data_IF_925145843462
#
_entry.id   IF_925145843462
#
_cell.length_a   1.000
_cell.length_b   1.000
_cell.length_c   1.000
_cell.angle_alpha   90.00
_cell.angle_beta   90.00
_cell.angle_gamma   90.00
#
_symmetry.space_group_name_H-M   'P 1'
#
loop_
_entity.id
_entity.type
_entity.pdbx_description
1 polymer ?
#
# COMPACT_ATOMS: atom_id res chain seq x y z
N UNK A 1 -3.46 15.13 -44.13
CA UNK A 1 -2.21 15.73 -44.06
C UNK A 1 -1.12 15.37 -44.34
N UNK A 2 -0.06 15.68 -45.28
CA UNK A 2 1.21 14.83 -45.23
C UNK A 2 2.37 15.92 -44.81
N UNK A 3 3.05 15.31 -43.49
CA UNK A 3 4.19 16.08 -43.00
C UNK A 3 5.32 15.95 -44.38
N UNK A 4 4.79 16.40 -45.12
CA UNK A 4 5.99 16.08 -46.34
C UNK A 4 7.52 17.70 -46.18
N UNK A 5 6.56 18.78 -45.60
CA UNK A 5 7.46 19.97 -45.29
C UNK A 5 8.36 19.77 -44.36
N UNK A 6 8.76 19.03 -44.17
CA UNK A 6 9.92 18.80 -42.20
C UNK A 6 10.32 20.10 -41.86
N UNK A 7 9.69 21.05 -42.14
CA UNK A 7 9.47 22.81 -41.69
C UNK A 7 9.24 22.30 -39.91
N UNK A 8 10.38 22.55 -38.82
CA UNK A 8 9.99 22.51 -37.71
C UNK A 8 9.14 22.93 -37.54
N UNK A 9 8.55 24.09 -37.63
CA UNK A 9 7.67 25.19 -37.34
C UNK A 9 6.12 24.47 -37.26
N UNK A 10 6.30 24.10 -38.56
CA UNK A 10 4.73 23.37 -39.35
C UNK A 10 4.33 22.30 -38.42
N UNK A 11 5.47 21.07 -38.41
CA UNK A 11 5.24 20.27 -37.46
C UNK A 11 4.96 20.85 -35.90
N UNK A 12 5.66 21.58 -35.07
CA UNK A 12 5.18 22.03 -34.03
C UNK A 12 3.50 23.01 -33.95
N UNK A 13 3.63 23.44 -34.93
CA UNK A 13 2.09 24.04 -34.82
C UNK A 13 0.89 22.99 -35.37
N UNK A 14 1.06 21.94 -35.75
CA UNK A 14 0.42 20.42 -36.44
C UNK A 14 0.41 20.18 -34.22
N UNK A 15 1.41 19.93 -33.74
CA UNK A 15 1.35 18.97 -32.76
C UNK A 15 0.82 19.97 -31.79
N UNK A 16 0.24 21.33 -32.20
CA UNK A 16 -0.21 22.03 -30.58
C UNK A 16 -1.56 22.05 -31.29
N UNK A 17 -2.11 22.07 -32.46
CA UNK A 17 -3.31 21.83 -32.58
C UNK A 17 -3.90 20.62 -32.50
N UNK A 18 -3.13 19.21 -32.56
CA UNK A 18 -3.68 18.17 -32.09
C UNK A 18 -4.26 17.46 -30.31
N UNK A 19 -2.99 18.32 -29.79
CA UNK A 19 -3.00 18.67 -28.38
C UNK A 19 -4.18 19.20 -27.64
N UNK A 20 -5.05 20.25 -28.62
CA UNK A 20 -6.13 20.61 -28.42
C UNK A 20 -7.50 19.55 -28.51
N UNK A 21 -7.57 18.30 -29.78
CA UNK A 21 -8.08 17.31 -29.66
C UNK A 21 -8.42 16.62 -28.89
N UNK A 22 -8.27 16.69 -26.93
CA UNK A 22 -8.30 15.86 -26.08
C UNK A 22 -8.89 14.39 -26.41
N UNK A 23 -9.99 14.54 -26.95
CA UNK A 23 -11.20 13.50 -27.59
C UNK A 23 -10.95 12.70 -28.64
N UNK A 24 -9.78 12.91 -29.39
CA UNK A 24 -9.69 11.71 -30.51
C UNK A 24 -8.28 11.56 -30.59
N UNK A 25 -8.46 10.24 -30.99
CA UNK A 25 -7.14 9.06 -31.12
C UNK A 25 -6.10 9.87 -32.49
N UNK A 26 -5.11 10.21 -32.51
CA UNK A 26 -4.19 10.41 -33.62
C UNK A 26 -3.00 9.96 -33.31
N UNK A 27 -2.72 9.16 -32.40
CA UNK A 27 -1.07 8.23 -32.51
C UNK A 27 -1.18 7.65 -33.60
N UNK A 28 -1.92 7.35 -34.60
CA UNK A 28 -1.80 6.47 -35.24
C UNK A 28 -1.04 7.06 -36.64
N UNK A 29 -1.18 8.42 -36.58
CA UNK A 29 -0.88 9.43 -37.97
C UNK A 29 0.68 9.52 -37.85
N UNK A 30 1.30 9.48 -36.73
CA UNK A 30 2.24 9.75 -36.25
C UNK A 30 2.98 8.39 -36.49
N UNK A 31 2.60 7.14 -36.71
CA UNK A 31 3.42 5.75 -36.28
C UNK A 31 4.75 5.64 -37.13
N UNK A 32 4.71 6.16 -38.09
CA UNK A 32 5.36 5.74 -38.99
C UNK A 32 6.75 7.31 -39.18
N UNK A 33 6.57 8.13 -38.40
CA UNK A 33 7.02 9.56 -38.50
C UNK A 33 7.74 9.86 -36.96
N UNK A 34 7.31 8.54 -36.49
CA UNK A 34 7.70 9.10 -34.57
C UNK A 34 9.27 9.08 -34.43
N UNK A 35 9.98 8.36 -35.59
CA UNK A 35 11.53 8.59 -35.17
C UNK A 35 11.91 10.09 -35.68
N UNK A 36 11.29 10.34 -36.35
CA UNK A 36 11.88 11.76 -37.30
C UNK A 36 11.55 12.83 -36.04
N UNK A 37 9.78 12.71 -35.35
CA UNK A 37 9.39 13.72 -34.56
C UNK A 37 10.53 13.28 -33.24
N UNK A 38 10.43 12.30 -32.88
CA UNK A 38 11.60 12.05 -31.59
C UNK A 38 13.17 12.52 -31.94
N UNK A 39 13.77 12.52 -33.16
CA UNK A 39 14.98 13.24 -33.47
C UNK A 39 14.64 15.48 -33.76
N UNK A 40 13.68 15.70 -34.18
CA UNK A 40 13.47 17.08 -33.99
C UNK A 40 13.24 17.07 -32.72
N UNK A 41 13.31 17.16 -31.37
CA UNK A 41 13.49 16.98 -30.23
C UNK A 41 12.32 18.72 -29.60
N UNK A 42 10.81 18.09 -29.99
CA UNK A 42 10.01 19.15 -30.37
C UNK A 42 9.61 19.32 -28.75
N UNK A 43 9.11 20.67 -27.97
CA UNK A 43 8.40 20.72 -26.61
C UNK A 43 7.26 20.24 -27.06
N UNK A 44 6.59 20.29 -28.11
CA UNK A 44 4.96 20.69 -28.48
C UNK A 44 5.09 18.84 -28.69
N UNK A 45 6.04 17.98 -29.16
CA UNK A 45 5.50 16.62 -29.52
C UNK A 45 5.81 16.13 -27.88
N UNK A 46 6.63 16.18 -26.74
CA UNK A 46 6.08 16.31 -25.90
C UNK A 46 5.17 15.98 -24.77
N UNK A 47 4.51 17.56 -25.63
CA UNK A 47 3.32 18.02 -24.46
C UNK A 47 1.99 16.99 -25.65
N UNK A 48 1.98 16.56 -26.89
CA UNK A 48 1.56 15.72 -27.17
C UNK A 48 1.50 14.23 -26.71
N UNK A 49 2.75 13.65 -26.17
CA UNK A 49 2.69 12.60 -25.80
C UNK A 49 2.24 12.59 -24.77
N UNK A 50 2.00 13.72 -24.08
CA UNK A 50 1.27 13.57 -22.73
C UNK A 50 -0.01 13.74 -22.98
N UNK A 51 -0.60 14.04 -24.00
CA UNK A 51 -1.58 14.25 -24.39
C UNK A 51 -2.86 13.10 -24.40
N UNK A 52 -1.52 11.98 -25.32
CA UNK A 52 -1.83 10.89 -25.87
C UNK A 52 -2.27 10.26 -24.52
N UNK A 53 -2.12 10.20 -22.79
CA UNK A 53 -2.90 9.82 -21.77
C UNK A 53 -4.15 10.61 -21.44
N UNK A 54 -5.33 9.79 -22.40
CA UNK A 54 -6.57 10.12 -22.09
C UNK A 54 -7.21 9.13 -21.08
N UNK A 55 -8.46 9.55 -20.58
CA UNK A 55 -9.54 9.27 -19.74
C UNK A 55 -10.31 9.06 -20.60
N UNK A 56 -11.60 7.96 -20.87
CA UNK A 56 -12.45 7.68 -21.69
C UNK A 56 -14.15 8.61 -20.42
N UNK A 57 -14.58 9.04 -20.78
CA UNK A 57 -15.76 9.44 -19.81
C UNK A 57 -15.74 7.88 -18.60
N UNK A 58 -16.13 6.98 -19.42
CA UNK A 58 -16.23 5.89 -18.25
C UNK A 58 -15.07 5.19 -17.94
N UNK A 59 -14.27 5.60 -17.89
CA UNK A 59 -13.00 5.97 -17.03
C UNK A 59 -12.81 7.02 -15.84
N UNK A 60 -13.35 8.21 -16.40
CA UNK A 60 -13.23 9.26 -15.43
C UNK A 60 -13.96 8.62 -14.05
N UNK A 61 -15.28 8.04 -14.19
CA UNK A 61 -15.95 7.87 -13.25
C UNK A 61 -14.95 7.03 -11.83
N UNK A 62 -15.02 7.41 -10.88
CA UNK A 62 -14.12 6.93 -9.88
C UNK A 62 -14.51 5.73 -9.39
N UNK A 63 -14.22 4.68 -9.72
CA UNK A 63 -14.15 3.18 -9.66
C UNK A 63 -13.81 3.11 -8.22
N UNK A 64 -14.25 2.73 -6.83
CA UNK A 64 -13.82 2.35 -5.83
C UNK A 64 -13.58 1.04 -5.50
N UNK A 65 -12.45 0.25 -5.74
CA UNK A 65 -12.05 -1.40 -5.44
C UNK A 65 -12.73 -1.59 -4.61
N UNK A 66 -13.17 -2.37 -3.78
CA UNK A 66 -13.61 -2.79 -2.07
C UNK A 66 -12.71 -3.85 -2.58
N UNK A 67 -11.58 -3.56 -2.18
CA UNK A 67 -10.79 -4.53 -1.64
C UNK A 67 -11.83 -5.76 -0.66
N UNK A 68 -12.28 -6.59 -1.15
CA UNK A 68 -13.00 -7.70 0.24
C UNK A 68 -11.89 -8.87 0.30
N UNK A 69 -11.51 -9.33 1.46
CA UNK A 69 -10.71 -10.27 1.90
C UNK A 69 -11.29 -11.59 1.62
N UNK A 70 -12.70 -11.57 1.56
CA UNK A 70 -13.16 -13.24 0.97
C UNK A 70 -13.16 -13.16 -0.59
N UNK A 71 -13.45 -12.23 -1.24
CA UNK A 71 -13.61 -12.44 -2.40
C UNK A 71 -12.09 -12.57 -3.26
N UNK A 72 -11.77 -13.61 -3.68
CA UNK A 72 -10.46 -13.47 -4.92
C UNK A 72 -10.48 -12.68 -5.95
N UNK A 73 -9.94 -11.52 -6.15
CA UNK A 73 -9.90 -10.40 -6.83
C UNK A 73 -10.22 -10.45 -8.41
N UNK A 74 -11.15 -11.64 -8.60
CA UNK A 74 -10.72 -12.15 -10.04
C UNK A 74 -12.44 -11.91 -11.15
N UNK A 75 -13.25 -11.41 -10.05
CA UNK A 75 -14.55 -11.27 -11.58
C UNK A 75 -14.80 -10.15 -11.85
N UNK A 76 -14.10 -9.22 -12.43
CA UNK A 76 -14.10 -8.17 -13.69
C UNK A 76 -13.06 -8.75 -14.68
N UNK A 77 -13.62 -9.87 -15.04
CA UNK A 77 -13.12 -10.48 -16.60
C UNK A 77 -12.61 -8.78 -17.71
N UNK A 78 -11.96 -8.47 -17.46
CA UNK A 78 -11.00 -8.16 -18.81
C UNK A 78 -10.15 -9.04 -19.31
N UNK A 79 -10.85 -9.57 -20.28
CA UNK A 79 -10.01 -10.25 -21.01
C UNK A 79 -9.12 -9.86 -22.20
N UNK A 80 -8.65 -9.07 -21.51
CA UNK A 80 -7.98 -7.91 -22.32
C UNK A 80 -6.32 -7.48 -21.10
N UNK A 81 -5.33 -8.07 -20.79
CA UNK A 81 -4.15 -7.79 -20.45
C UNK A 81 -2.85 -8.28 -20.15
N UNK A 82 -1.91 -8.87 -20.30
CA UNK A 82 -0.75 -8.88 -19.65
C UNK A 82 -0.34 -8.35 -18.35
N UNK A 83 -0.59 -7.16 -18.22
CA UNK A 83 -0.86 -6.10 -16.98
C UNK A 83 -1.51 -6.71 -15.93
N UNK A 84 -2.46 -7.76 -15.84
CA UNK A 84 -3.23 -8.32 -14.81
C UNK A 84 -2.58 -8.71 -13.92
N UNK A 85 -1.09 -9.88 -14.63
CA UNK A 85 -0.50 -10.46 -14.30
C UNK A 85 0.43 -10.20 -13.16
N UNK A 86 0.80 -8.97 -13.82
CA UNK A 86 1.97 -8.21 -13.29
C UNK A 86 1.49 -7.66 -12.10
N UNK A 87 0.30 -6.89 -12.04
CA UNK A 87 -0.12 -6.26 -10.98
C UNK A 87 -0.39 -7.07 -10.50
N UNK A 88 -1.32 -8.11 -10.17
CA UNK A 88 -1.52 -8.99 -9.34
C UNK A 88 -0.05 -9.76 -8.56
N UNK A 89 1.14 -9.67 -9.48
CA UNK A 89 1.72 -10.69 -8.42
C UNK A 89 2.55 -9.39 -7.74
N UNK A 90 2.64 -8.31 -8.08
CA UNK A 90 3.59 -7.35 -7.32
C UNK A 90 2.20 -6.81 -6.19
N UNK A 91 1.01 -6.50 -6.46
CA UNK A 91 0.34 -5.86 -5.45
C UNK A 91 -0.30 -6.69 -4.23
N UNK A 92 -1.05 -7.80 -5.32
CA UNK A 92 -1.73 -8.91 -4.38
C UNK A 92 -0.44 -9.77 -2.89
N UNK A 93 0.59 -10.07 -3.66
CA UNK A 93 1.91 -10.22 -2.60
C UNK A 93 2.06 -9.18 -1.10
N UNK A 94 1.86 -8.63 -1.58
CA UNK A 94 1.69 -6.86 -0.75
C UNK A 94 0.31 -7.00 0.42
N UNK A 95 -0.88 -7.28 -0.38
CA UNK A 95 -2.16 -7.43 0.35
C UNK A 95 -2.40 -8.60 0.84
N UNK A 96 -1.23 -9.47 0.67
CA UNK A 96 -1.51 -10.82 1.09
C UNK A 96 -0.65 -10.91 2.90
N UNK A 97 0.34 -10.43 2.47
CA UNK A 97 1.21 -9.94 3.63
C UNK A 97 0.70 -9.50 4.34
N UNK A 98 0.04 -8.19 4.29
CA UNK A 98 -0.76 -7.27 4.88
C UNK A 98 -2.20 -8.01 5.41
N UNK A 99 -2.79 -8.47 5.41
CA UNK A 99 -3.48 -9.69 5.47
C UNK A 99 -3.17 -10.64 6.60
N UNK A 100 -2.19 -11.15 6.21
CA UNK A 100 -1.16 -12.32 7.64
C UNK A 100 -0.95 -11.31 8.81
N UNK A 101 -0.43 -10.52 8.48
CA UNK A 101 -0.01 -9.74 9.26
C UNK A 101 -0.61 -9.00 10.32
N UNK A 102 -1.91 -8.67 9.80
CA UNK A 102 -3.24 -7.67 10.69
C UNK A 102 -4.23 -9.46 11.30
N UNK A 103 -3.90 -10.90 10.66
CA UNK A 103 -5.00 -12.08 11.08
C UNK A 103 -3.92 -11.94 12.52
N UNK A 104 -2.49 -11.86 12.62
CA UNK A 104 -1.25 -12.36 13.45
C UNK A 104 -1.71 -11.31 14.46
N UNK A 105 -1.47 -9.77 14.40
CA UNK A 105 -1.83 -9.01 15.06
C UNK A 105 -3.71 -9.28 16.13
N UNK A 106 -4.15 -9.95 15.32
CA UNK A 106 -5.60 -10.60 15.76
C UNK A 106 -5.14 -10.92 16.66
N UNK A 107 -4.71 -13.02 16.34
CA UNK A 107 -4.65 -13.82 17.28
C UNK A 107 -3.59 -12.87 18.49
N UNK A 108 -2.25 -11.96 18.52
CA UNK A 108 -1.72 -11.21 19.26
C UNK A 108 -2.82 -10.86 20.39
N UNK A 109 -3.62 -10.38 20.15
CA UNK A 109 -4.52 -9.46 21.07
C UNK A 109 -5.66 -10.55 21.71
N UNK A 110 -6.39 -10.94 20.63
CA UNK A 110 -7.27 -12.62 21.17
C UNK A 110 -6.41 -13.36 22.60
N UNK A 111 -4.97 -13.55 22.39
CA UNK A 111 -4.57 -14.69 23.58
C UNK A 111 -4.05 -13.93 24.05
N UNK A 112 -4.27 -12.40 24.38
CA UNK A 112 -3.48 -11.16 25.64
C UNK A 112 -5.18 -11.04 25.77
N UNK A 113 -6.09 -10.96 25.63
CA UNK A 113 -7.49 -10.86 26.26
C UNK A 113 -7.49 -12.10 27.15
N UNK A 114 -7.30 -12.93 26.41
CA UNK A 114 -7.48 -14.61 27.31
C UNK A 114 -6.51 -14.77 28.65
N UNK A 115 -5.55 -14.45 28.56
CA UNK A 115 -4.09 -14.33 29.72
C UNK A 115 -4.93 -13.28 30.45
N UNK A 116 -5.06 -11.59 30.17
CA UNK A 116 -5.96 -10.99 31.01
C UNK A 116 -7.39 -11.57 31.89
N UNK A 117 -7.92 -12.33 30.89
CA UNK A 117 -9.07 -13.04 31.73
C UNK A 117 -8.54 -14.41 32.75
N UNK A 118 -7.90 -15.09 32.32
CA UNK A 118 -7.35 -16.27 33.07
C UNK A 118 -6.82 -14.93 34.13
N UNK A 119 -5.83 -14.24 34.64
CA UNK A 119 -5.12 -13.80 35.49
C UNK A 119 -6.64 -12.76 36.82
N UNK A 120 -7.60 -12.54 36.05
CA UNK A 120 -8.86 -11.87 36.63
C UNK A 120 -9.47 -13.24 37.43
N UNK A 121 -9.58 -14.15 37.21
CA UNK A 121 -10.07 -15.33 37.20
C UNK A 121 -8.95 -16.08 38.58
N UNK A 122 -8.13 -16.21 37.88
CA UNK A 122 -6.47 -16.30 39.76
C UNK A 122 -7.04 -15.53 40.70
N UNK A 123 -6.94 -14.30 40.54
CA UNK A 123 -7.13 -12.92 41.42
C UNK A 123 -8.05 -13.34 42.09
N UNK A 124 -9.61 -13.42 41.32
CA UNK A 124 -10.40 -13.61 42.20
C UNK A 124 -10.66 -15.05 43.31
N UNK A 125 -10.48 -15.87 42.56
CA UNK A 125 -10.04 -17.05 43.85
C UNK A 125 -9.12 -17.01 44.67
N UNK A 126 -8.23 -16.62 44.44
CA UNK A 126 -6.83 -16.15 45.82
C UNK A 126 -7.80 -15.26 46.93
N UNK A 127 -8.70 -13.93 46.57
CA UNK A 127 -9.29 -13.22 47.41
C UNK A 127 -10.35 -14.21 47.96
N UNK A 128 -11.20 -15.29 47.51
CA UNK A 128 -12.06 -15.74 48.09
C UNK A 128 -11.55 -16.59 49.02
N UNK A 129 -10.38 -17.43 48.64
CA UNK A 129 -9.52 -17.70 49.44
C UNK A 129 -9.00 -17.42 50.70
N UNK A 130 -8.59 -16.13 50.62
CA UNK A 130 -8.48 -15.31 51.61
C UNK A 130 -9.75 -15.11 52.45
N UNK A 131 -10.72 -14.54 52.11
CA UNK A 131 -11.96 -14.31 52.80
C UNK A 131 -12.37 -15.99 53.77
N UNK A 132 -12.20 -16.95 52.93
CA UNK A 132 -12.60 -18.30 53.86
C UNK A 132 -11.22 -18.01 54.69
N UNK A 133 -9.86 -18.22 54.82
CA UNK A 133 -9.43 -18.20 55.80
C UNK A 133 -9.58 -17.23 56.98
N UNK A 134 -9.82 -16.08 56.85
CA UNK A 134 -10.36 -15.10 57.74
C UNK A 134 -11.75 -15.20 58.63
N UNK A 135 -12.99 -16.13 57.25
CA UNK A 135 -14.00 -16.56 58.49
C UNK A 135 -13.84 -17.48 59.74
N UNK A 136 -12.61 -18.61 58.83
CA UNK A 136 -12.38 -19.40 60.04
C UNK A 136 -11.39 -18.71 61.25
N UNK A 137 -10.49 -17.98 60.98
CA UNK A 137 -9.93 -17.45 62.24
C UNK A 137 -10.83 -16.69 62.79
N UNK A 138 -12.00 -16.17 62.37
CA UNK A 138 -13.01 -15.45 63.35
C UNK A 138 -13.61 -16.20 64.11
N UNK A 139 -14.24 -17.67 63.58
CA UNK A 139 -14.97 -18.41 64.36
C UNK A 139 -13.85 -18.85 65.58
N UNK A 140 -12.63 -19.19 65.76
CA UNK A 140 -12.25 -19.46 66.43
C UNK A 140 -11.57 -18.36 67.89
N UNK A 141 -11.31 -17.04 67.52
CA UNK A 141 -11.35 -16.18 68.22
C UNK A 141 -12.33 -15.56 69.33
N UNK A 142 -13.76 -15.95 68.43
CA UNK A 142 -15.07 -16.39 69.23
C UNK A 142 -15.59 -17.16 69.71
N UNK A 143 -14.35 -17.94 70.36
CA UNK A 143 -14.21 -18.91 71.77
C UNK A 143 -13.37 -18.79 72.97
N UNK A 144 -12.60 -17.64 72.66
CA UNK A 144 -11.93 -17.15 73.76
C UNK A 144 -12.12 -15.97 74.08
N UNK A 145 -12.91 -14.97 73.84
CA UNK A 145 -13.59 -13.73 74.11
C UNK A 145 -14.79 -13.67 75.12
N UNK A 146 -15.07 -14.96 75.47
CA UNK A 146 -16.14 -15.23 76.68
C UNK A 146 -15.58 -15.25 78.32
N UNK A 147 -14.11 -14.82 78.35
CA UNK A 147 -13.17 -14.29 79.51
C UNK A 147 -12.44 -13.12 79.10
N UNK A 148 -12.57 -11.72 79.17
CA UNK A 148 -12.32 -10.33 79.60
C UNK A 148 -13.02 -9.78 79.18
N UNK A 149 -13.51 -9.25 79.57
CA UNK A 149 -14.32 -7.35 79.73
C UNK A 149 -14.52 -7.59 81.23
N UNK A 150 -13.80 -6.91 82.37
CA UNK A 150 -14.32 -6.27 82.86
C UNK A 150 -12.87 -5.31 83.13
N UNK A 151 -13.36 -3.82 82.98
CA UNK A 151 -12.06 -2.59 82.97
C UNK A 151 -11.46 -2.59 81.53
N UNK A 152 -11.45 -1.61 81.12
CA UNK A 152 -10.59 -0.30 81.55
C UNK A 152 -11.18 1.18 80.97
N UNK A 153 -11.64 2.02 81.53
CA UNK A 153 -12.03 3.35 81.07
C UNK A 153 -10.98 4.21 81.37
N UNK A 154 -11.19 5.54 80.36
CA UNK A 154 -9.93 6.58 80.89
C UNK A 154 -8.91 6.61 80.23
N UNK A 155 -8.37 7.31 78.35
CA UNK A 155 -8.16 8.79 78.87
C UNK A 155 -7.79 9.05 77.37
N UNK A 156 -7.59 10.74 77.32
CA UNK A 156 -7.23 11.42 75.93
C UNK A 156 -6.71 10.96 74.67
N UNK A 157 -6.58 11.71 73.89
CA UNK A 157 -7.14 13.15 73.78
C UNK A 157 -6.08 13.31 72.30
N UNK A 158 -6.87 14.18 71.09
CA UNK A 158 -6.48 15.23 70.49
C UNK A 158 -5.44 14.29 69.26
N UNK A 159 -5.60 15.67 68.03
CA UNK A 159 -5.04 15.89 66.70
C UNK A 159 -6.01 14.97 65.32
N UNK A 160 -6.53 15.33 64.94
CA UNK A 160 -6.57 16.54 63.74
C UNK A 160 -4.97 16.81 63.55
N UNK A 161 -4.87 16.52 62.44
CA UNK A 161 -3.94 17.04 61.37
C UNK A 161 -4.20 16.16 60.13
N UNK A 162 -5.22 16.84 58.80
CA UNK A 162 -5.16 16.99 57.81
C UNK A 162 -4.36 15.62 56.79
N UNK A 163 -5.37 15.46 56.20
CA UNK A 163 -4.58 14.31 54.81
C UNK A 163 -5.43 14.63 53.59
N UNK A 164 -6.27 15.54 53.34
CA UNK A 164 -7.18 15.64 52.09
C UNK A 164 -5.93 15.73 51.02
N UNK A 165 -5.64 14.68 51.22
CA UNK A 165 -4.37 14.14 49.47
C UNK A 165 -4.62 12.42 48.88
N UNK A 166 -5.83 12.43 48.66
CA UNK A 166 -5.79 11.07 47.83
C UNK A 166 -6.85 11.73 47.08
N UNK A 167 -8.02 11.98 46.77
CA UNK A 167 -8.68 12.81 46.02
C UNK A 167 -8.35 13.20 44.75
N UNK A 168 -7.33 13.87 44.30
CA UNK A 168 -6.81 14.37 43.22
C UNK A 168 -6.11 13.21 42.07
N UNK A 169 -5.82 12.39 42.37
CA UNK A 169 -5.51 11.20 41.37
C UNK A 169 -6.23 10.24 40.85
N UNK A 170 -7.22 10.75 40.68
CA UNK A 170 -8.64 9.72 40.36
C UNK A 170 -8.74 10.62 39.26
N UNK A 171 -9.13 11.78 39.30
CA UNK A 171 -8.88 12.99 37.72
C UNK A 171 -7.87 12.85 36.97
N UNK A 172 -6.61 12.45 37.14
CA UNK A 172 -6.23 13.03 35.93
C UNK A 172 -5.44 11.40 35.22
N UNK A 173 -6.79 10.18 35.64
CA UNK A 173 -7.01 8.91 34.73
C UNK A 173 -8.09 9.28 33.86
N UNK A 174 -9.00 10.23 33.63
CA UNK A 174 -9.76 10.61 32.52
C UNK A 174 -8.61 11.52 31.51
N UNK A 175 -7.84 10.72 31.29
CA UNK A 175 -7.66 11.00 30.12
C UNK A 175 -7.91 9.74 29.15
N UNK A 176 -9.29 10.80 28.10
CA UNK A 176 -9.95 10.28 27.15
C UNK A 176 -9.12 9.72 26.39
N UNK A 177 -8.83 8.64 26.35
CA UNK A 177 -8.55 7.26 25.38
C UNK A 177 -10.23 7.18 24.74
N UNK A 178 -10.45 8.11 24.10
CA UNK A 178 -11.44 8.00 22.67
C UNK A 178 -10.96 6.27 22.58
N UNK A 179 -11.44 5.94 23.21
CA UNK A 179 -11.95 3.88 22.67
C UNK A 179 -12.68 4.36 21.69
N UNK A 180 -12.33 4.62 20.19
CA UNK A 180 -13.25 4.63 18.95
C UNK A 180 -13.64 3.22 19.04
N UNK A 181 -15.32 3.37 19.39
CA UNK A 181 -16.14 2.40 19.20
C UNK A 181 -15.42 1.15 18.05
N UNK A 182 -15.60 0.08 18.03
CA UNK A 182 -15.12 -0.81 17.34
C UNK A 182 -15.97 -0.90 15.99
N UNK A 183 -17.23 -0.45 15.66
CA UNK A 183 -17.56 0.50 14.49
C UNK A 183 -17.09 1.74 13.81
N UNK A 184 -16.44 2.37 14.63
CA UNK A 184 -15.56 3.41 14.32
C UNK A 184 -14.38 3.20 13.86
N UNK A 185 -13.74 1.98 14.68
CA UNK A 185 -12.50 1.63 13.98
C UNK A 185 -12.32 0.88 12.72
N UNK A 186 -13.85 -0.11 12.30
CA UNK A 186 -14.07 -1.02 11.89
C UNK A 186 -14.06 0.24 10.07
N UNK A 187 -15.64 1.31 10.47
CA UNK A 187 -15.33 2.42 9.30
C UNK A 187 -14.51 2.68 8.92
N UNK A 188 -13.53 2.77 9.76
CA UNK A 188 -12.02 4.00 9.51
C UNK A 188 -11.13 2.64 8.65
N UNK A 189 -11.07 1.65 8.89
CA UNK A 189 -10.03 0.69 8.60
C UNK A 189 -10.89 0.69 6.84
N UNK A 190 -12.38 0.65 6.66
CA UNK A 190 -13.11 0.60 5.84
C UNK A 190 -12.64 1.70 4.77
N UNK A 191 -12.87 3.11 5.33
CA UNK A 191 -12.40 4.12 4.70
C UNK A 191 -10.96 4.16 3.85
N UNK A 192 -9.95 3.72 4.84
CA UNK A 192 -8.80 3.63 4.75
C UNK A 192 -8.19 2.59 3.20
N UNK A 193 -9.01 1.20 3.51
CA UNK A 193 -9.03 0.29 2.11
C UNK A 193 -9.60 0.43 1.15
N UNK A 194 -10.22 1.46 0.47
CA UNK A 194 -10.51 2.19 -0.87
C UNK A 194 -9.76 3.30 -1.12
N UNK A 195 -8.48 2.03 -2.35
CA UNK A 195 -7.74 2.98 -3.11
C UNK A 195 -8.21 3.24 -4.13
N UNK A 196 -7.96 4.81 -4.14
CA UNK A 196 -8.57 5.63 -5.29
C UNK A 196 -7.42 5.22 -6.53
N UNK A 197 -8.43 4.24 -7.38
CA UNK A 197 -7.36 3.97 -8.83
C UNK A 197 -7.76 4.99 -9.82
N UNK A 198 -6.91 5.73 -10.34
CA UNK A 198 -6.95 6.24 -11.74
C UNK A 198 -6.77 5.23 -13.08
N UNK A 199 -7.30 4.91 -13.51
CA UNK A 199 -7.37 4.13 -14.76
C UNK A 199 -7.01 5.38 -15.99
N UNK A 200 -5.89 4.58 -16.45
CA UNK A 200 -5.93 5.56 -18.08
C UNK A 200 -5.49 4.67 -18.94
N UNK A 201 -5.95 5.49 -20.25
CA UNK A 201 -5.54 4.21 -21.51
C UNK A 201 -4.61 4.78 -22.38
N UNK A 202 -3.58 4.21 -22.57
CA UNK A 202 -2.69 4.95 -23.38
C UNK A 202 -3.32 4.64 -24.93
N UNK A 203 -3.07 5.76 -25.71
CA UNK A 203 -3.42 5.21 -27.26
C UNK A 203 -2.48 4.68 -28.45
N UNK A 204 -1.54 4.07 -27.77
CA UNK A 204 -0.23 3.76 -28.33
C UNK A 204 -0.53 2.17 -28.99
N UNK A 205 -1.23 1.39 -29.42
CA UNK A 205 -1.77 -0.23 -29.33
C UNK A 205 -0.85 -0.13 -30.31
N UNK A 206 -0.13 0.49 -31.20
CA UNK A 206 0.44 0.43 -32.66
C UNK A 206 2.28 -0.14 -31.96
N UNK A 207 2.81 0.39 -30.89
CA UNK A 207 3.54 0.27 -29.97
C UNK A 207 3.74 -1.30 -29.85
N UNK A 208 2.67 -2.38 -29.61
CA UNK A 208 2.65 -3.65 -29.60
C UNK A 208 2.82 -4.51 -30.86
N UNK A 209 2.82 -4.26 -31.79
CA UNK A 209 3.38 -4.44 -33.08
C UNK A 209 4.47 -4.72 -33.19
N UNK A 210 5.38 -5.90 -33.32
CA UNK A 210 6.41 -6.50 -32.95
C UNK A 210 7.30 -5.61 -33.96
N UNK A 211 7.40 -5.04 -35.03
CA UNK A 211 7.87 -4.30 -36.21
C UNK A 211 8.22 -2.87 -35.80
N UNK A 212 7.04 -2.10 -35.21
CA UNK A 212 6.80 -0.54 -35.04
C UNK A 212 7.44 -0.79 -33.84
N UNK A 213 7.19 -1.62 -32.73
CA UNK A 213 7.32 -1.64 -30.90
C UNK A 213 8.93 -1.49 -31.15
N UNK A 214 9.84 -2.75 -31.56
CA UNK A 214 11.07 -2.83 -31.97
C UNK A 214 11.51 -1.28 -32.41
N UNK A 215 10.86 -0.46 -33.73
CA UNK A 215 11.40 0.48 -34.60
C UNK A 215 10.91 1.86 -33.25
N UNK A 216 9.95 1.80 -32.42
CA UNK A 216 9.95 2.64 -31.63
C UNK A 216 11.12 2.56 -30.24
N UNK A 217 11.45 1.19 -29.85
CA UNK A 217 12.50 1.56 -29.02
C UNK A 217 13.84 1.41 -29.66
N UNK A 218 14.37 1.37 -30.49
CA UNK A 218 15.56 1.96 -31.19
C UNK A 218 15.33 3.13 -30.93
N UNK A 219 14.61 4.07 -32.05
CA UNK A 219 14.91 5.30 -31.70
C UNK A 219 14.31 5.83 -30.34
N UNK A 220 14.18 5.39 -29.30
CA UNK A 220 14.43 5.73 -27.76
C UNK A 220 15.55 5.75 -27.84
N UNK A 221 16.31 4.13 -28.07
CA UNK A 221 17.58 4.22 -27.47
C UNK A 221 18.81 4.93 -28.48
N UNK A 222 18.23 5.60 -29.38
CA UNK A 222 19.02 6.91 -30.25
C UNK A 222 19.41 7.94 -29.62
N UNK A 223 18.14 8.29 -28.96
CA UNK A 223 17.49 9.61 -28.16
C UNK A 223 18.81 9.77 -27.24
N UNK A 224 19.41 11.20 -27.26
CA UNK A 224 19.97 11.78 -26.21
C UNK A 224 19.23 12.88 -25.70
N UNK A 225 18.15 12.55 -25.25
CA UNK A 225 17.14 13.35 -24.81
C UNK A 225 16.65 12.79 -23.83
N UNK A 226 17.03 12.76 -22.29
CA UNK A 226 16.97 12.08 -21.05
C UNK A 226 15.53 12.96 -20.50
N UNK A 227 14.71 13.94 -20.99
CA UNK A 227 13.36 14.29 -20.62
C UNK A 227 12.95 13.77 -21.16
N UNK A 228 12.48 12.95 -22.47
CA UNK A 228 11.80 12.26 -22.87
C UNK A 228 11.50 10.67 -21.97
N UNK A 229 12.44 10.28 -21.46
CA UNK A 229 12.36 9.34 -20.40
C UNK A 229 11.63 9.80 -18.67
N UNK A 230 11.53 11.31 -18.69
CA UNK A 230 11.10 11.92 -17.64
C UNK A 230 9.27 11.89 -17.40
N UNK A 231 9.02 11.52 -19.32
CA UNK A 231 7.51 12.03 -19.37
C UNK A 231 6.99 10.33 -18.64
N UNK A 232 6.03 10.65 -18.36
CA UNK A 232 5.07 9.16 -17.64
C UNK A 232 4.59 8.55 -18.64
N UNK A 233 4.52 8.54 -19.85
CA UNK A 233 3.84 8.08 -20.45
C UNK A 233 4.88 6.66 -21.15
N UNK A 234 6.29 7.49 -21.43
CA UNK A 234 7.25 6.91 -22.47
C UNK A 234 7.61 5.90 -21.19
N UNK A 235 7.60 6.35 -19.92
CA UNK A 235 8.06 5.64 -18.83
C UNK A 235 7.25 4.41 -18.11
N UNK A 236 5.99 4.53 -18.79
CA UNK A 236 5.05 3.16 -18.28
C UNK A 236 5.18 2.52 -19.70
N UNK A 237 5.02 2.90 -20.93
CA UNK A 237 5.45 2.15 -22.30
C UNK A 237 6.43 1.14 -22.00
N UNK A 238 7.70 1.90 -21.69
CA UNK A 238 8.94 1.15 -21.43
C UNK A 238 8.96 0.16 -20.24
N UNK A 239 8.27 0.17 -18.71
CA UNK A 239 8.46 -0.07 -17.94
C UNK A 239 7.08 -1.65 -18.43
N UNK A 240 6.32 -1.75 -19.32
CA UNK A 240 5.58 -2.58 -19.56
C UNK A 240 6.20 -3.24 -20.88
N UNK A 241 6.84 -2.76 -21.79
CA UNK A 241 7.95 -3.41 -23.12
C UNK A 241 8.84 -4.17 -22.11
N UNK A 242 10.01 -3.65 -20.91
CA UNK A 242 10.74 -4.09 -20.21
C UNK A 242 9.91 -5.64 -19.87
N UNK A 243 8.78 -5.85 -18.63
CA UNK A 243 8.30 -7.02 -18.31
C UNK A 243 8.00 -8.21 -19.68
N UNK A 244 7.76 -7.55 -20.80
CA UNK A 244 7.55 -9.03 -22.01
C UNK A 244 9.17 -8.99 -22.72
N UNK A 245 10.22 -8.55 -22.73
CA UNK A 245 11.29 -8.54 -23.08
C UNK A 245 12.52 -8.87 -22.12
N UNK A 246 12.10 -8.42 -21.10
CA UNK A 246 13.56 -8.74 -19.92
C UNK A 246 13.86 -10.43 -19.85
N UNK A 247 12.84 -11.45 -20.13
CA UNK A 247 13.06 -12.70 -19.84
C UNK A 247 14.14 -13.14 -21.42
N UNK A 248 13.68 -12.86 -22.79
CA UNK A 248 14.33 -12.99 -23.66
C UNK A 248 15.52 -11.58 -23.65
N UNK A 249 15.97 -10.82 -23.03
CA UNK A 249 16.96 -10.73 -23.16
C UNK A 249 17.87 -10.96 -22.24
N UNK A 250 17.19 -11.28 -21.27
CA UNK A 250 18.42 -12.48 -19.84
C UNK A 250 18.75 -13.92 -20.78
N UNK A 251 17.80 -14.35 -21.48
CA UNK A 251 18.23 -15.68 -21.41
C UNK A 251 19.38 -15.25 -22.83
N UNK A 252 18.71 -14.97 -23.93
CA UNK A 252 19.80 -14.32 -24.92
C UNK A 252 20.84 -13.57 -24.87
N UNK A 253 21.02 -12.80 -23.89
CA UNK A 253 21.94 -11.72 -23.58
C UNK A 253 23.05 -12.22 -22.44
N UNK A 254 22.16 -12.09 -21.64
CA UNK A 254 22.74 -12.17 -20.48
C UNK A 254 23.50 -14.02 -20.09
N UNK A 255 22.85 -14.81 -20.47
CA UNK A 255 23.71 -16.20 -20.42
C UNK A 255 24.36 -16.50 -21.08
N UNK A 256 24.97 -16.14 -22.26
CA UNK A 256 25.66 -16.22 -23.41
C UNK A 256 27.18 -15.63 -22.82
N UNK A 257 26.73 -13.92 -22.67
CA UNK A 257 27.76 -13.00 -21.72
C UNK A 257 28.65 -13.84 -20.60
N UNK A 258 27.78 -14.19 -19.69
CA UNK A 258 28.33 -15.08 -18.65
C UNK A 258 29.04 -16.38 -18.98
N UNK A 259 28.50 -17.41 -19.96
CA UNK A 259 29.97 -18.32 -20.73
C UNK A 259 30.64 -17.69 -20.91
N UNK A 260 30.75 -16.32 -21.91
CA UNK A 260 32.03 -16.12 -22.39
C UNK A 260 33.35 -15.16 -21.49
N UNK A 261 32.42 -14.67 -20.25
CA UNK A 261 32.98 -13.92 -19.76
C UNK A 261 33.67 -15.15 -18.54
N UNK A 262 32.86 -16.47 -18.12
CA UNK A 262 33.80 -17.25 -17.30
C UNK A 262 34.84 -18.36 -18.23
N UNK A 263 34.80 -18.45 -19.45
CA UNK A 263 35.85 -18.73 -20.37
C UNK A 263 36.59 -17.93 -20.82
N UNK A 264 36.53 -16.58 -20.68
CA UNK A 264 37.61 -15.43 -21.03
C UNK A 264 38.78 -15.69 -19.58
N UNK A 265 37.41 -15.58 -18.32
CA UNK A 265 38.38 -15.73 -17.00
C UNK A 265 39.72 -16.92 -17.03
N UNK A 266 38.70 -18.07 -17.49
CA UNK A 266 39.99 -19.13 -17.41
C UNK A 266 40.93 -18.95 -18.39
N UNK A 267 40.35 -18.94 -19.54
CA UNK A 267 41.74 -18.37 -20.81
C UNK A 267 42.78 -17.55 -19.75
N UNK A 268 42.88 -16.35 -19.32
CA UNK A 268 43.59 -15.51 -18.56
C UNK A 268 43.98 -16.30 -17.57
N UNK A 269 43.39 -17.27 -17.08
CA UNK A 269 44.46 -17.38 -15.66
C UNK A 269 45.34 -18.39 -15.67
N UNK A 270 45.71 -19.60 -17.03
CA UNK A 270 45.86 -20.67 -17.46
C UNK A 270 46.87 -20.66 -18.35
#
# INVERSE_FOLDING_TARGET
>A
MTIDNESPKNTELLLKKLTLFQDECYSHLFSHKFETLMRMNLRSFHDFLESCYFQTVQMKTIKYLKLNNKNLPWSVPHSSCLIDKVFTNKYCSFELARAKLLETKRKEQEEKARLEQEERMHKEQEERAKRELQSDAKEEQKGEEDKKEEKEEDKKEESKEDCEEDELLEQTLQQKDHTKTPEEIAQEIERKSQVRLTIRAIEFDWIFDDHRGKSFLRALSKTNDLELFSLSIIRTIVLFLWEYYRKVVFIFLLIPFLINFAVFIVYATY
#
